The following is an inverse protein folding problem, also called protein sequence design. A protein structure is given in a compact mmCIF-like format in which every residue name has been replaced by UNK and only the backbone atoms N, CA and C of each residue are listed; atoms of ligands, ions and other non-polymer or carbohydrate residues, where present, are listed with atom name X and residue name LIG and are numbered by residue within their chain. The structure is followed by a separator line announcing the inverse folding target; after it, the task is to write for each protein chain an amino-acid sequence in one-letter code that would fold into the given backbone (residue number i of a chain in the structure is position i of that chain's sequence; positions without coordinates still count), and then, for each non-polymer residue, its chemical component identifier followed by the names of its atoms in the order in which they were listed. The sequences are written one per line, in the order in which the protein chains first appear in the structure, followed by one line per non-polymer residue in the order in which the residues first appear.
data_IF_824250625762
#
_entry.id   IF_824250625762
#
_cell.length_a   1.000
_cell.length_b   1.000
_cell.length_c   1.000
_cell.angle_alpha   90.00
_cell.angle_beta   90.00
_cell.angle_gamma   90.00
#
_symmetry.space_group_name_H-M   'P 1'
#
loop_
_entity.id
_entity.type
_entity.pdbx_description
1 polymer ?
#
# COMPACT_ATOMS: atom_id res chain seq x y z
N UNK A 1 -17.22 25.69 -14.42
CA UNK A 1 -17.18 25.22 -15.81
C UNK A 1 -17.35 23.77 -16.23
N UNK A 2 -18.08 23.54 -16.91
CA UNK A 2 -18.29 21.81 -17.63
C UNK A 2 -17.36 21.91 -18.34
N UNK A 3 -16.84 20.50 -18.49
CA UNK A 3 -15.97 19.78 -19.58
C UNK A 3 -16.94 18.66 -20.05
N UNK A 4 -16.94 18.84 -21.27
CA UNK A 4 -17.32 17.93 -21.65
C UNK A 4 -16.55 16.99 -22.50
N UNK A 5 -16.15 15.77 -22.43
CA UNK A 5 -15.80 14.54 -22.97
C UNK A 5 -16.51 13.97 -23.84
N UNK A 6 -16.28 13.76 -25.27
CA UNK A 6 -16.98 12.94 -25.94
C UNK A 6 -15.92 11.79 -26.09
N UNK A 7 -16.24 10.90 -25.73
CA UNK A 7 -15.24 9.59 -26.00
C UNK A 7 -15.93 8.40 -26.98
N UNK A 8 -15.82 8.40 -28.42
CA UNK A 8 -16.74 7.45 -29.51
C UNK A 8 -18.23 6.37 -29.00
N UNK A 9 -18.59 6.59 -28.05
CA UNK A 9 -20.07 6.06 -26.93
C UNK A 9 -20.06 6.56 -25.96
N UNK A 10 -19.53 7.38 -25.24
CA UNK A 10 -20.35 7.61 -23.66
C UNK A 10 -19.87 9.57 -23.44
N UNK A 11 -21.03 10.19 -23.34
CA UNK A 11 -20.13 11.63 -22.62
C UNK A 11 -20.46 11.53 -21.40
N UNK A 12 -19.22 12.19 -20.97
CA UNK A 12 -18.83 12.62 -19.30
C UNK A 12 -19.06 13.94 -19.67
N UNK A 13 -19.83 14.58 -18.65
CA UNK A 13 -20.01 15.43 -18.09
C UNK A 13 -19.28 16.03 -16.47
N UNK A 14 -17.99 16.54 -16.46
CA UNK A 14 -16.85 16.92 -15.39
C UNK A 14 -17.36 18.29 -15.21
N UNK A 15 -17.86 18.05 -13.94
CA UNK A 15 -17.75 19.87 -13.15
C UNK A 15 -16.79 20.08 -12.51
N UNK A 16 -15.85 20.85 -13.38
CA UNK A 16 -14.40 21.31 -13.30
C UNK A 16 -14.10 21.28 -11.89
N UNK A 17 -14.98 22.31 -10.69
CA UNK A 17 -15.00 23.03 -9.51
C UNK A 17 -15.12 21.38 -8.99
N UNK A 18 -15.70 20.28 -9.08
CA UNK A 18 -15.67 19.55 -7.63
C UNK A 18 -14.44 18.67 -8.46
N UNK A 19 -13.91 18.55 -9.88
CA UNK A 19 -12.97 17.83 -9.93
C UNK A 19 -11.36 18.02 -9.48
N UNK A 20 -11.00 19.67 -9.74
CA UNK A 20 -10.30 20.44 -8.91
C UNK A 20 -9.77 20.06 -7.34
N UNK A 21 -11.09 20.03 -7.25
CA UNK A 21 -11.11 19.91 -5.33
C UNK A 21 -10.99 18.71 -5.25
N UNK A 22 -11.17 17.73 -5.94
CA UNK A 22 -11.03 16.24 -5.68
C UNK A 22 -9.57 15.98 -5.71
N UNK A 23 -9.05 16.67 -6.54
CA UNK A 23 -7.35 16.31 -7.29
C UNK A 23 -6.54 17.62 -6.21
N UNK A 24 -5.67 16.81 -5.34
CA UNK A 24 -4.85 17.73 -4.44
C UNK A 24 -3.86 18.30 -5.43
N UNK A 25 -3.45 17.19 -6.43
CA UNK A 25 -1.55 17.40 -7.35
C UNK A 25 -1.72 16.94 -8.52
N UNK A 26 -1.46 17.64 -9.93
CA UNK A 26 -1.33 16.59 -11.19
C UNK A 26 0.43 16.52 -11.37
N UNK A 27 1.03 15.04 -10.80
CA UNK A 27 2.40 15.26 -11.36
C UNK A 27 2.91 14.61 -12.75
N UNK A 28 3.00 15.74 -13.43
CA UNK A 28 3.50 15.05 -14.53
C UNK A 28 5.29 14.57 -14.64
N UNK A 29 5.41 13.27 -15.01
CA UNK A 29 6.36 12.53 -14.77
C UNK A 29 6.94 11.94 -16.13
N UNK A 30 8.18 12.69 -17.12
CA UNK A 30 8.97 11.84 -18.23
C UNK A 30 9.85 10.82 -17.65
N UNK A 31 9.14 9.50 -18.13
CA UNK A 31 9.77 8.16 -18.23
C UNK A 31 9.70 7.60 -19.38
N UNK A 32 11.07 7.64 -19.55
CA UNK A 32 11.58 6.99 -20.67
C UNK A 32 10.63 7.19 -21.95
N UNK A 33 10.77 8.67 -21.89
CA UNK A 33 10.08 9.35 -23.50
C UNK A 33 8.48 9.57 -23.00
N UNK A 34 7.60 8.68 -21.77
CA UNK A 34 6.72 8.48 -22.03
C UNK A 34 6.21 9.50 -20.50
N UNK A 35 5.53 10.25 -20.90
CA UNK A 35 4.32 11.51 -19.98
C UNK A 35 3.61 10.84 -19.50
N UNK A 36 4.23 9.96 -17.94
CA UNK A 36 3.08 9.54 -17.17
C UNK A 36 2.61 10.85 -16.45
N UNK A 37 1.12 10.60 -16.41
CA UNK A 37 0.63 11.66 -15.49
C UNK A 37 0.11 11.00 -14.37
N UNK A 38 0.71 11.36 -12.95
CA UNK A 38 0.25 11.12 -11.59
C UNK A 38 -0.43 12.18 -10.95
N UNK A 39 -1.61 11.11 -10.60
CA UNK A 39 -2.92 12.07 -9.85
C UNK A 39 -2.78 11.68 -8.35
N UNK A 40 -3.02 12.93 -7.46
CA UNK A 40 -3.11 12.73 -6.19
C UNK A 40 -4.43 13.29 -6.12
N UNK A 41 -5.00 12.23 -4.95
CA UNK A 41 -6.52 12.69 -4.75
C UNK A 41 -6.29 13.32 -3.47
N UNK A 42 -7.40 13.96 -2.86
CA UNK A 42 -7.93 13.92 -1.31
C UNK A 42 -8.36 12.30 -1.23
N UNK A 43 -8.80 12.06 0.06
CA UNK A 43 -9.26 10.93 0.31
C UNK A 43 -10.71 11.22 -0.17
N UNK A 44 -11.70 12.27 0.25
CA UNK A 44 -12.73 12.67 -0.33
C UNK A 44 -12.95 12.52 -1.64
N UNK A 45 -11.87 13.20 -2.50
CA UNK A 45 -12.25 13.21 -3.82
C UNK A 45 -12.20 11.98 -4.20
N UNK A 46 -11.18 10.78 -4.26
CA UNK A 46 -10.88 9.37 -4.54
C UNK A 46 -12.32 8.70 -4.30
N UNK A 47 -12.78 8.92 -2.83
CA UNK A 47 -13.73 7.89 -2.47
C UNK A 47 -15.11 8.25 -3.73
N UNK A 48 -15.63 9.40 -3.47
CA UNK A 48 -16.80 9.99 -4.84
C UNK A 48 -16.58 9.71 -6.15
N UNK A 49 -15.19 9.30 -6.95
CA UNK A 49 -14.83 9.71 -7.98
C UNK A 49 -13.99 7.93 -8.37
N UNK A 50 -14.29 7.27 -7.81
CA UNK A 50 -13.64 5.91 -7.79
C UNK A 50 -13.55 5.17 -9.64
N UNK A 51 -15.00 6.02 -10.25
CA UNK A 51 -14.52 5.48 -11.92
C UNK A 51 -13.79 6.25 -12.50
N UNK A 52 -13.54 7.33 -11.94
CA UNK A 52 -11.90 8.15 -12.80
C UNK A 52 -10.45 7.13 -12.02
N UNK A 53 -10.40 6.53 -10.81
CA UNK A 53 -9.02 6.35 -10.30
C UNK A 53 -8.84 5.39 -11.21
N UNK A 54 -7.02 5.60 -11.26
CA UNK A 54 -6.25 4.63 -12.09
C UNK A 54 -5.62 4.05 -11.52
N UNK A 55 -4.72 3.03 -12.15
CA UNK A 55 -3.48 2.73 -11.29
C UNK A 55 -2.69 3.33 -11.87
N UNK A 56 -1.84 3.83 -10.52
CA UNK A 56 -0.25 4.41 -10.60
C UNK A 56 -1.11 5.86 -9.68
N UNK A 57 -2.60 6.04 -9.63
CA UNK A 57 -3.15 7.69 -8.93
C UNK A 57 -2.53 7.21 -7.28
N UNK A 58 -2.33 7.98 -6.69
CA UNK A 58 -1.80 8.57 -4.98
C UNK A 58 -3.47 8.96 -4.66
N UNK A 59 -3.14 8.76 -3.21
CA UNK A 59 -4.09 9.67 -2.51
C UNK A 59 -3.81 9.49 -1.00
N UNK A 60 -3.98 11.15 -0.84
CA UNK A 60 -3.56 11.80 0.48
C UNK A 60 -3.79 10.99 1.72
N UNK A 61 -3.81 10.54 2.55
CA UNK A 61 -4.19 9.45 4.02
C UNK A 61 -4.66 10.88 4.82
N UNK A 62 -5.63 10.75 5.45
CA UNK A 62 -5.90 11.69 6.92
C UNK A 62 -4.64 11.25 7.66
N UNK A 63 -4.64 11.83 8.88
CA UNK A 63 -3.59 11.48 10.23
C UNK A 63 -4.57 10.42 10.51
N UNK A 64 -3.19 9.20 10.73
CA UNK A 64 -3.53 7.91 11.18
C UNK A 64 -2.71 7.64 12.45
N UNK A 65 -3.41 7.62 13.88
CA UNK A 65 -2.46 7.36 15.14
C UNK A 65 -2.44 6.01 15.44
N UNK A 66 -1.75 5.46 15.35
CA UNK A 66 -1.94 3.95 16.25
C UNK A 66 -1.67 4.22 17.77
N UNK A 67 -2.49 3.11 19.05
CA UNK A 67 -1.60 3.01 20.20
C UNK A 67 -0.59 2.09 20.39
N UNK A 68 0.23 2.40 21.31
CA UNK A 68 1.48 0.99 21.59
C UNK A 68 0.37 -0.28 21.82
N UNK A 69 0.15 -1.28 21.30
CA UNK A 69 0.16 -2.48 21.46
C UNK A 69 1.10 -3.63 21.57
N UNK A 70 0.74 -4.99 22.29
CA UNK A 70 1.23 -5.79 22.26
C UNK A 70 1.08 -7.27 21.88
N UNK A 71 1.02 -8.05 20.94
CA UNK A 71 0.98 -9.03 20.13
C UNK A 71 1.76 -10.56 20.21
N UNK A 72 1.44 -11.48 20.97
CA UNK A 72 2.19 -12.46 20.98
C UNK A 72 3.69 -11.88 21.52
N UNK A 73 3.50 -11.52 22.46
CA UNK A 73 5.25 -11.09 23.05
C UNK A 73 6.36 -10.04 22.55
N UNK A 74 5.58 -9.83 21.11
CA UNK A 74 6.04 -8.89 20.18
C UNK A 74 5.42 -7.11 21.05
N UNK A 75 5.85 -6.12 21.12
CA UNK A 75 5.55 -4.58 21.48
C UNK A 75 5.49 -3.66 19.61
N UNK A 76 4.55 -3.23 19.99
CA UNK A 76 4.46 -2.34 18.53
C UNK A 76 4.01 -1.23 19.37
N UNK A 77 5.27 -0.01 19.42
CA UNK A 77 5.00 1.22 19.15
C UNK A 77 3.72 2.27 18.39
N UNK A 78 3.59 3.59 19.73
CA UNK A 78 2.78 3.90 19.00
C UNK A 78 3.16 5.09 17.76
N UNK A 79 2.27 4.96 16.92
CA UNK A 79 2.40 5.75 15.76
C UNK A 79 1.78 6.75 15.20
N UNK A 80 2.50 7.66 14.51
CA UNK A 80 1.76 8.82 14.28
C UNK A 80 2.08 8.83 12.51
N UNK A 81 1.18 8.99 11.93
CA UNK A 81 1.16 9.21 10.24
C UNK A 81 0.68 9.71 9.76
N UNK A 82 1.05 10.55 8.74
CA UNK A 82 0.89 11.44 7.68
C UNK A 82 1.16 10.61 6.34
N UNK A 83 1.06 10.27 5.49
CA UNK A 83 1.11 9.48 4.02
C UNK A 83 0.16 9.47 3.36
N UNK A 84 1.07 9.10 2.05
CA UNK A 84 0.18 8.58 0.92
C UNK A 84 0.01 7.07 0.87
N UNK A 85 -0.97 6.74 -0.24
CA UNK A 85 -1.01 5.67 -0.63
C UNK A 85 -1.46 5.67 -2.44
N UNK A 86 -1.04 4.14 -2.84
CA UNK A 86 -0.78 4.07 -4.52
C UNK A 86 -1.55 3.01 -5.04
N UNK A 87 -2.52 3.20 -5.35
CA UNK A 87 -3.11 2.57 -6.22
C UNK A 87 -2.50 1.10 -7.14
N UNK A 88 -2.50 0.08 -6.61
CA UNK A 88 -1.27 -0.52 -6.85
C UNK A 88 -2.14 -1.40 -8.10
N UNK A 89 -3.22 -1.88 -7.87
CA UNK A 89 -4.26 -2.86 -8.75
C UNK A 89 -5.73 -2.55 -8.15
N UNK A 90 -6.83 -3.21 -9.35
CA UNK A 90 -7.82 -2.87 -9.16
C UNK A 90 -8.81 -4.09 -10.04
N UNK A 91 -9.90 -4.64 -9.44
CA UNK A 91 -10.51 -5.90 -8.95
C UNK A 91 -12.01 -5.18 -9.49
N UNK A 92 -12.91 -6.29 -9.59
CA UNK A 92 -14.55 -5.69 -9.78
C UNK A 92 -15.20 -4.95 -8.35
N UNK A 93 -14.61 -5.65 -7.33
CA UNK A 93 -15.43 -4.97 -5.90
C UNK A 93 -14.07 -4.40 -5.63
N UNK A 94 -13.14 -4.25 -5.46
CA UNK A 94 -12.04 -3.33 -4.32
C UNK A 94 -10.98 -2.45 -5.47
N UNK A 95 -10.64 -1.42 -4.90
CA UNK A 95 -9.32 -0.99 -4.99
C UNK A 95 -8.29 -1.31 -4.54
N UNK A 96 -7.16 -1.84 -4.43
CA UNK A 96 -6.08 -1.99 -3.73
C UNK A 96 -4.98 -1.15 -3.60
N UNK A 97 -4.70 -0.56 -2.64
CA UNK A 97 -3.65 0.08 -2.13
C UNK A 97 -2.50 -0.12 -1.32
N UNK A 98 -1.51 -0.09 -1.59
CA UNK A 98 0.15 0.05 -0.99
C UNK A 98 0.54 1.36 -0.50
N UNK A 99 1.02 1.71 0.71
CA UNK A 99 2.02 2.97 1.62
C UNK A 99 2.81 3.12 0.45
N UNK A 100 2.86 4.69 0.06
CA UNK A 100 4.01 5.02 -1.01
C UNK A 100 5.42 4.53 -0.04
N UNK A 101 5.60 4.73 1.38
CA UNK A 101 6.72 4.65 2.38
C UNK A 101 6.61 3.59 3.38
N UNK A 102 7.54 2.98 3.73
CA UNK A 102 6.81 2.11 5.11
C UNK A 102 7.17 3.09 6.51
N UNK A 103 6.51 2.31 7.47
CA UNK A 103 5.75 3.18 8.56
C UNK A 103 6.77 2.31 9.69
N UNK A 104 7.50 1.57 9.44
CA UNK A 104 8.03 1.15 11.12
C UNK A 104 8.96 0.25 10.32
N UNK A 105 10.04 -0.42 11.59
CA UNK A 105 11.35 -1.64 11.51
C UNK A 105 9.73 -2.82 12.00
N UNK A 106 10.00 -3.68 12.03
CA UNK A 106 9.44 -4.91 12.74
C UNK A 106 9.83 -6.43 12.38
N UNK A 107 10.00 -7.29 13.35
CA UNK A 107 10.16 -8.80 13.07
C UNK A 107 8.50 -8.97 12.31
N UNK A 108 8.58 -10.58 12.00
CA UNK A 108 7.08 -10.62 11.72
C UNK A 108 6.29 -11.55 13.06
N UNK A 109 7.73 -12.39 13.51
CA UNK A 109 6.65 -13.24 14.48
C UNK A 109 8.34 -13.31 15.36
N UNK A 110 8.81 -13.43 16.41
CA UNK A 110 10.09 -13.79 17.38
C UNK A 110 10.47 -14.91 17.63
N UNK A 111 8.76 -15.76 17.35
CA UNK A 111 8.40 -17.21 17.85
C UNK A 111 8.04 -18.36 16.72
N UNK A 112 8.41 -17.51 15.45
CA UNK A 112 7.74 -18.60 14.19
C UNK A 112 8.51 -19.95 14.02
N UNK A 113 7.33 -21.08 13.91
CA UNK A 113 7.78 -22.14 13.55
C UNK A 113 7.59 -22.49 12.65
N UNK A 114 6.50 -21.93 11.46
CA UNK A 114 6.37 -22.40 10.18
C UNK A 114 4.49 -23.30 10.48
N UNK A 115 3.71 -22.96 11.28
CA UNK A 115 2.43 -23.08 11.75
C UNK A 115 1.64 -22.31 11.50
N UNK A 116 2.08 -20.73 11.23
CA UNK A 116 1.32 -19.85 11.31
C UNK A 116 0.78 -19.38 10.07
N UNK A 117 -0.62 -18.87 9.39
CA UNK A 117 -0.55 -18.10 8.56
C UNK A 117 0.12 -16.78 8.98
N UNK A 118 0.52 -15.83 7.74
CA UNK A 118 0.92 -14.26 8.19
C UNK A 118 -0.06 -13.90 9.43
N UNK A 119 -1.63 -14.06 8.74
CA UNK A 119 -2.50 -13.06 9.82
C UNK A 119 -2.49 -13.74 10.92
N UNK A 120 -2.19 -14.84 11.58
CA UNK A 120 -2.07 -14.94 12.96
C UNK A 120 -0.71 -14.58 13.61
N UNK A 121 0.61 -14.10 12.90
CA UNK A 121 1.19 -14.21 14.07
C UNK A 121 1.09 -12.36 14.22
N UNK A 122 2.15 -12.15 14.81
CA UNK A 122 2.15 -10.71 15.72
C UNK A 122 1.97 -9.59 14.99
N UNK A 123 2.56 -9.60 13.79
CA UNK A 123 2.91 -8.44 12.97
C UNK A 123 1.34 -8.81 12.03
N UNK A 124 1.22 -9.57 11.40
CA UNK A 124 -0.16 -9.95 11.13
C UNK A 124 -1.32 -9.58 11.71
N UNK A 125 -1.47 -9.93 13.23
CA UNK A 125 -2.38 -9.33 13.84
C UNK A 125 -2.51 -7.64 14.17
N UNK A 126 -1.22 -7.10 14.37
CA UNK A 126 -0.92 -6.04 14.86
C UNK A 126 -1.61 -5.30 13.35
N UNK A 127 -1.46 -5.30 12.28
CA UNK A 127 -1.81 -5.18 10.92
C UNK A 127 -3.25 -4.83 10.70
N UNK A 128 -4.05 -6.39 10.83
CA UNK A 128 -5.63 -6.19 10.36
C UNK A 128 -6.21 -5.47 11.52
N UNK A 129 -5.91 -5.73 12.79
CA UNK A 129 -6.99 -5.29 13.99
C UNK A 129 -6.46 -3.99 14.51
N UNK A 130 -4.98 -3.58 14.79
CA UNK A 130 -4.68 -2.28 14.95
C UNK A 130 -4.67 -0.64 14.16
N UNK A 131 -3.74 -0.83 12.79
CA UNK A 131 -3.45 -0.73 11.75
C UNK A 131 -4.95 -0.16 11.10
N UNK A 132 -5.35 -1.43 10.38
CA UNK A 132 -6.98 -1.48 10.06
C UNK A 132 -7.66 -0.60 10.83
N UNK A 133 -7.97 -0.79 12.13
CA UNK A 133 -8.40 0.00 13.35
C UNK A 133 -8.39 1.61 12.94
N UNK A 134 -7.35 1.84 13.05
CA UNK A 134 -7.21 3.24 13.21
C UNK A 134 -7.02 3.92 11.94
N UNK A 135 -6.78 3.51 10.51
CA UNK A 135 -7.51 3.53 9.44
C UNK A 135 -8.47 4.00 9.27
N UNK A 136 -9.32 3.22 9.49
CA UNK A 136 -11.31 3.46 9.78
C UNK A 136 -11.48 4.16 10.54
N UNK A 137 -10.48 4.80 11.88
CA UNK A 137 -11.19 5.26 12.92
C UNK A 137 -10.50 6.75 12.72
N UNK A 138 -9.85 7.22 11.45
CA UNK A 138 -8.96 8.66 10.68
C UNK A 138 -9.91 8.44 9.40
N UNK A 139 -11.38 7.84 9.16
CA UNK A 139 -12.33 8.08 7.84
C UNK A 139 -11.55 7.05 6.86
N UNK A 140 -10.74 6.63 7.04
CA UNK A 140 -10.62 5.65 5.79
C UNK A 140 -11.40 4.01 6.02
N UNK A 141 -12.17 4.22 4.69
CA UNK A 141 -13.01 3.06 4.68
C UNK A 141 -12.19 1.54 3.99
N UNK A 142 -10.86 1.23 4.33
CA UNK A 142 -9.93 0.34 4.70
C UNK A 142 -10.46 -0.87 5.00
N UNK A 143 -9.64 -2.25 4.02
CA UNK A 143 -10.49 -3.71 4.59
C UNK A 143 -9.27 -4.25 3.86
N UNK A 144 -8.97 -5.44 4.79
CA UNK A 144 -7.79 -6.06 3.91
C UNK A 144 -6.42 -5.58 4.11
N UNK A 145 -6.13 -5.17 5.94
CA UNK A 145 -5.10 -4.35 5.63
C UNK A 145 -4.10 -5.74 6.02
N UNK A 146 -2.81 -5.49 5.73
CA UNK A 146 -1.54 -6.67 5.22
C UNK A 146 -0.53 -6.00 4.60
N UNK A 147 0.37 -7.17 4.23
CA UNK A 147 1.50 -6.88 3.14
C UNK A 147 1.14 -7.43 2.02
N UNK A 148 1.96 -6.88 1.21
CA UNK A 148 2.29 -7.80 -0.55
C UNK A 148 2.46 -9.10 -0.18
N UNK A 149 2.07 -9.74 -0.90
CA UNK A 149 2.37 -11.18 -1.44
C UNK A 149 3.74 -11.13 -2.23
N UNK A 150 4.56 -12.37 -2.85
CA UNK A 150 5.56 -12.63 -3.37
C UNK A 150 5.02 -12.38 -4.86
N UNK A 151 3.97 -12.99 -5.40
CA UNK A 151 3.11 -13.17 -6.39
C UNK A 151 2.62 -11.64 -7.08
N UNK A 152 2.35 -11.03 -6.11
CA UNK A 152 1.44 -9.26 -6.22
C UNK A 152 2.86 -8.73 -6.84
N UNK A 153 4.20 -8.53 -6.27
CA UNK A 153 5.24 -8.45 -6.88
C UNK A 153 6.03 -8.82 -7.87
N UNK A 154 6.22 -9.75 -7.96
CA UNK A 154 7.02 -10.61 -9.14
C UNK A 154 6.58 -12.24 -10.39
N UNK A 155 6.88 -12.23 -11.19
CA UNK A 155 6.90 -13.32 -11.70
C UNK A 155 5.34 -12.77 -12.73
N UNK A 156 4.81 -13.64 -13.11
CA UNK A 156 3.91 -13.67 -14.72
C UNK A 156 2.20 -12.94 -13.52
N UNK A 157 2.30 -13.37 -12.69
CA UNK A 157 1.47 -12.77 -11.84
C UNK A 157 1.43 -11.47 -11.30
N UNK A 158 2.24 -10.27 -11.22
CA UNK A 158 2.89 -9.38 -10.94
C UNK A 158 1.34 -8.68 -11.14
N UNK A 159 1.14 -7.43 -10.31
CA UNK A 159 0.13 -6.49 -10.38
C UNK A 159 0.53 -5.51 -11.10
N UNK A 160 -0.60 -5.02 -11.90
CA UNK A 160 0.00 -4.27 -13.07
C UNK A 160 0.96 -2.82 -12.85
N UNK A 161 0.86 -2.49 -11.45
CA UNK A 161 1.77 -1.14 -10.89
C UNK A 161 3.33 -1.87 -10.38
N UNK A 162 3.05 -2.78 -10.03
CA UNK A 162 4.52 -3.58 -9.81
C UNK A 162 5.51 -4.35 -11.11
N UNK A 163 4.58 -4.17 -12.30
CA UNK A 163 4.92 -4.84 -13.89
C UNK A 163 6.48 -3.78 -13.74
N UNK A 164 6.28 -3.00 -13.84
CA UNK A 164 7.85 -1.43 -13.06
C UNK A 164 8.66 -1.80 -11.96
N UNK A 165 9.53 -2.67 -12.06
CA UNK A 165 10.35 -3.42 -11.12
C UNK A 165 10.83 -1.62 -10.00
N UNK A 166 10.88 -0.57 -10.47
CA UNK A 166 10.90 0.79 -9.95
C UNK A 166 9.73 1.07 -9.09
N UNK A 167 8.92 0.65 -8.94
CA UNK A 167 7.75 1.04 -8.31
C UNK A 167 7.64 -0.73 -6.78
N UNK A 168 8.54 -1.57 -6.99
CA UNK A 168 8.75 -2.48 -6.18
C UNK A 168 9.91 -1.33 -4.81
N UNK A 169 10.47 -1.00 -5.29
CA UNK A 169 11.35 0.30 -4.58
C UNK A 169 10.45 0.84 -3.14
N UNK A 170 10.80 0.71 -2.14
CA UNK A 170 10.32 1.88 -1.21
C UNK A 170 11.36 2.15 -0.24
N UNK A 171 10.65 3.69 0.49
CA UNK A 171 11.82 3.99 1.12
C UNK A 171 11.27 4.70 2.19
N UNK A 172 12.15 4.65 3.26
CA UNK A 172 12.08 4.93 4.73
C UNK A 172 11.31 6.40 4.74
N UNK A 173 10.72 6.63 6.01
CA UNK A 173 9.87 8.00 6.57
C UNK A 173 10.75 9.14 6.76
N UNK A 174 11.75 8.61 7.53
CA UNK A 174 13.37 9.72 7.81
C UNK A 174 14.33 10.13 7.00
N UNK A 175 14.85 9.18 6.24
CA UNK A 175 16.14 9.15 5.70
C UNK A 175 16.23 9.43 4.22
N UNK A 176 14.81 8.90 3.72
CA UNK A 176 14.23 8.78 2.37
C UNK A 176 15.93 8.02 1.33
N UNK A 177 15.87 6.77 2.07
CA UNK A 177 17.51 5.83 1.47
C UNK A 177 16.19 4.77 1.62
N UNK A 178 16.43 4.04 0.19
CA UNK A 178 15.93 2.84 0.05
C UNK A 178 16.16 1.50 1.07
N UNK A 179 14.64 0.65 1.49
CA UNK A 179 14.54 -0.18 2.38
C UNK A 179 14.74 -1.61 1.83
N UNK A 180 14.42 -2.36 2.96
CA UNK A 180 14.29 -3.83 2.57
C UNK A 180 12.73 -4.04 3.22
N UNK A 181 11.83 -4.08 2.78
CA UNK A 181 10.47 -4.76 3.21
C UNK A 181 10.06 -5.76 3.24
N UNK A 182 9.16 -6.14 4.49
CA UNK A 182 8.66 -8.05 4.03
C UNK A 182 7.53 -7.77 3.15
N UNK A 183 6.99 -9.21 2.86
CA UNK A 183 5.75 -9.38 2.09
C UNK A 183 5.00 -10.69 3.42
N UNK A 184 3.82 -11.11 3.00
CA UNK A 184 3.16 -11.84 3.85
C UNK A 184 3.66 -13.17 3.53
N UNK A 185 4.36 -13.54 2.39
CA UNK A 185 4.66 -14.96 1.77
C UNK A 185 5.59 -15.57 2.82
N UNK A 186 5.25 -16.63 3.05
CA UNK A 186 6.77 -17.77 3.64
C UNK A 186 7.21 -18.14 2.45
N UNK A 187 8.84 -18.43 2.86
CA UNK A 187 9.42 -18.80 1.48
C UNK A 187 9.60 -20.32 2.28
N UNK A 188 8.75 -21.30 0.88
CA UNK A 188 9.04 -22.32 0.88
C UNK A 188 9.95 -23.73 1.14
N UNK A 189 11.29 -23.04 1.34
CA UNK A 189 12.60 -23.62 1.61
C UNK A 189 12.82 -24.04 2.79
N UNK A 190 12.54 -22.60 3.72
CA UNK A 190 12.03 -22.47 5.30
C UNK A 190 11.34 -22.28 5.94
N UNK A 191 10.50 -23.37 7.35
CA UNK A 191 8.90 -22.40 7.60
C UNK A 191 9.56 -21.36 8.66
N UNK A 192 10.52 -20.74 8.60
CA UNK A 192 11.03 -19.63 9.52
C UNK A 192 11.31 -18.40 8.87
N UNK A 193 11.59 -18.34 7.36
CA UNK A 193 11.80 -17.50 6.37
C UNK A 193 10.37 -16.94 5.51
N UNK A 194 10.53 -15.18 5.46
CA UNK A 194 9.31 -14.88 4.97
C UNK A 194 10.63 -13.89 3.63
N UNK A 195 9.75 -13.86 2.25
CA UNK A 195 10.07 -13.51 1.54
C UNK A 195 9.76 -11.90 2.01
N UNK A 196 10.86 -11.14 1.39
CA UNK A 196 10.94 -9.39 1.52
C UNK A 196 11.48 -9.16 0.09
N UNK A 197 10.81 -7.69 -0.30
CA UNK A 197 11.81 -7.07 -1.08
C UNK A 197 12.90 -6.22 -0.70
N UNK A 198 13.90 -6.63 -1.81
CA UNK A 198 15.47 -5.38 -1.04
C UNK A 198 15.18 -4.48 -1.46
N UNK A 199 15.73 -3.81 -1.30
CA UNK A 199 16.39 -1.87 -1.64
C UNK A 199 16.33 -1.91 -3.04
N UNK A 200 16.79 -2.64 -4.29
CA UNK A 200 16.50 -2.48 -5.32
C UNK A 200 15.50 -3.48 -6.01
N UNK A 201 14.24 -3.38 -5.51
CA UNK A 201 12.71 -4.31 -6.06
C UNK A 201 13.47 -5.40 -6.30
N UNK A 202 14.35 -6.35 -6.30
CA UNK A 202 14.13 -7.82 -6.05
C UNK A 202 14.20 -8.96 -5.20
N UNK A 203 13.53 -9.96 -5.17
CA UNK A 203 12.65 -10.75 -4.05
C UNK A 203 14.47 -11.43 -3.48
N UNK A 204 14.03 -11.16 -1.71
CA UNK A 204 15.01 -12.28 -0.86
C UNK A 204 14.59 -12.30 0.16
N UNK A 205 14.48 -13.62 0.80
CA UNK A 205 13.87 -14.20 1.74
C UNK A 205 15.35 -14.06 3.29
N UNK A 206 14.13 -13.81 4.48
CA UNK A 206 14.88 -13.24 5.66
C UNK A 206 13.91 -13.84 7.00
N UNK A 207 14.62 -14.24 8.14
CA UNK A 207 13.95 -15.01 9.22
C UNK A 207 13.17 -13.92 9.68
N UNK A 208 11.48 -14.74 10.23
CA UNK A 208 10.71 -14.06 10.55
C UNK A 208 11.28 -13.12 11.72
N UNK A 209 11.91 -13.19 12.57
CA UNK A 209 12.58 -12.59 13.64
C UNK A 209 13.64 -11.72 13.34
N UNK A 210 13.73 -11.34 12.12
CA UNK A 210 14.46 -9.84 11.52
C UNK A 210 13.95 -8.87 11.92
N UNK A 211 14.10 -8.08 12.88
CA UNK A 211 13.57 -6.93 13.32
C UNK A 211 13.85 -5.64 12.51
N UNK A 212 14.96 -5.82 11.53
CA UNK A 212 15.23 -4.74 11.05
C UNK A 212 15.21 -4.58 9.60
N UNK A 213 13.41 -5.35 8.89
CA UNK A 213 13.28 -5.58 8.03
C UNK A 213 11.82 -4.36 8.05
N UNK A 214 11.44 -3.72 7.04
CA UNK A 214 10.65 -2.77 7.44
C UNK A 214 9.18 -3.29 6.75
N UNK A 215 8.25 -2.38 7.58
CA UNK A 215 6.66 -2.46 7.16
C UNK A 215 6.30 -1.89 5.93
N UNK A 216 5.47 -2.06 4.95
CA UNK A 216 4.86 -1.54 4.01
C UNK A 216 3.56 -2.10 3.83
N UNK A 217 2.42 -1.62 4.58
CA UNK A 217 0.89 -2.17 4.75
C UNK A 217 0.83 -1.73 3.49
N UNK A 218 -0.39 -2.56 2.78
CA UNK A 218 -1.11 -2.61 1.72
C UNK A 218 -2.60 -2.71 2.55
N UNK A 219 -3.61 -2.35 1.96
CA UNK A 219 -5.15 -2.24 2.19
C UNK A 219 -5.97 -1.94 1.11
N UNK A 220 -7.45 -2.14 0.92
CA UNK A 220 -8.23 -2.16 0.29
C UNK A 220 -9.46 -1.13 0.24
N UNK A 221 -9.98 -0.69 -0.32
CA UNK A 221 -11.27 0.06 -0.47
C UNK A 221 -12.13 -0.66 -1.37
N UNK A 222 -13.34 -1.05 -0.95
CA UNK A 222 -14.83 -1.45 -1.72
C UNK A 222 -14.87 -0.08 -2.92
N UNK A 223 -15.59 -0.91 -3.84
CA UNK A 223 -16.09 0.11 -5.44
C UNK A 223 -17.39 0.21 -4.85
N UNK A 224 -18.17 1.45 -4.69
CA UNK A 224 -19.32 1.80 -4.52
C UNK A 224 -20.11 1.84 -5.96
#
# INVERSE_FOLDING_TARGET
MKIHITNNREEILIDTEDYTKAIEKTTEQELDGVLETRRTWTLAGFTRNQNLVQIGDRVKLPRITTPSMKYGGMNFEELDLEEYATVYDMDESNIHLVFDRAIMQSAIDNDYNGNKAFKDTPLGQWLNDTLNGAMIDAGIPAADCGLLRKDELWGGNAKPFFKDGRNRVCFDKEEDCSIWYWTETVENASAADFCRAYSYGDADCYSASGAGTYVRPRFSIAKL
#
